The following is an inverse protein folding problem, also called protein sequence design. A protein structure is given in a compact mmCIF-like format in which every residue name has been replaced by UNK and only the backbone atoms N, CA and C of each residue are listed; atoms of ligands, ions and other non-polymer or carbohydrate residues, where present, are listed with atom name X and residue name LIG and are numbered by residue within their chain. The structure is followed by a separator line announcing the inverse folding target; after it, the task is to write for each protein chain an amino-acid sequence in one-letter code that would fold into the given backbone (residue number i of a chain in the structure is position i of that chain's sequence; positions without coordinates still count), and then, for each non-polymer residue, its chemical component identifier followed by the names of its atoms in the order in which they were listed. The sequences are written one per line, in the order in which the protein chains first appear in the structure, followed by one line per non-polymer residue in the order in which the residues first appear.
data_IF_757643851381
#
_entry.id   IF_757643851381
#
_cell.length_a   1.000
_cell.length_b   1.000
_cell.length_c   1.000
_cell.angle_alpha   90.00
_cell.angle_beta   90.00
_cell.angle_gamma   90.00
#
_symmetry.space_group_name_H-M   'P 1'
#
loop_
_entity.id
_entity.type
_entity.pdbx_description
1 polymer ?
#
# COMPACT_ATOMS: atom_id res chain seq x y z
N UNK A 1 17.13 -62.76 -38.43
CA UNK A 1 15.92 -62.07 -37.91
C UNK A 1 16.12 -61.31 -36.86
N UNK A 2 16.61 -59.74 -36.90
CA UNK A 2 17.55 -59.24 -36.16
C UNK A 2 16.40 -58.24 -35.59
N UNK A 3 15.57 -58.47 -34.17
CA UNK A 3 14.31 -57.36 -33.54
C UNK A 3 15.27 -56.17 -33.29
N UNK A 4 15.36 -54.61 -33.25
CA UNK A 4 15.59 -53.69 -33.08
C UNK A 4 14.93 -53.06 -32.12
N UNK A 5 14.84 -53.14 -30.56
CA UNK A 5 14.21 -52.66 -29.64
C UNK A 5 14.15 -51.35 -29.98
N UNK A 6 13.48 -50.48 -29.54
CA UNK A 6 13.62 -48.70 -29.52
C UNK A 6 13.09 -48.21 -28.54
N UNK A 7 13.87 -48.03 -27.37
CA UNK A 7 14.20 -47.33 -26.24
C UNK A 7 13.57 -45.54 -26.41
N UNK A 8 12.22 -45.85 -26.03
CA UNK A 8 11.64 -44.15 -26.00
C UNK A 8 12.27 -43.38 -24.94
N UNK A 9 12.63 -42.63 -24.81
CA UNK A 9 13.51 -41.87 -23.41
C UNK A 9 12.26 -41.28 -23.26
N UNK A 10 11.44 -41.03 -22.04
CA UNK A 10 10.62 -40.06 -21.50
C UNK A 10 11.63 -38.64 -20.93
N UNK A 11 11.18 -37.32 -21.11
CA UNK A 11 11.86 -36.81 -21.14
C UNK A 11 11.05 -36.04 -19.88
N UNK A 12 10.98 -36.06 -18.68
CA UNK A 12 10.47 -35.29 -17.64
C UNK A 12 10.80 -34.10 -17.61
N UNK A 13 9.75 -33.14 -18.34
CA UNK A 13 9.69 -31.51 -18.38
C UNK A 13 9.31 -31.27 -16.67
N UNK A 14 10.18 -30.88 -15.75
CA UNK A 14 10.00 -30.54 -14.89
C UNK A 14 9.56 -29.06 -14.92
N UNK A 15 8.32 -28.58 -14.20
CA UNK A 15 7.59 -27.34 -14.48
C UNK A 15 8.47 -26.43 -13.35
N UNK A 16 8.87 -25.26 -13.56
CA UNK A 16 8.82 -24.75 -12.48
C UNK A 16 8.12 -24.30 -11.67
N UNK A 17 8.16 -24.90 -10.10
CA UNK A 17 6.70 -24.42 -8.97
C UNK A 17 6.89 -22.83 -8.83
N UNK A 18 6.40 -22.13 -8.99
CA UNK A 18 6.61 -20.82 -8.71
C UNK A 18 6.65 -21.06 -6.63
N UNK A 19 7.21 -20.43 -6.10
CA UNK A 19 7.69 -20.13 -5.13
C UNK A 19 6.64 -18.75 -4.71
N UNK A 20 5.47 -19.28 -3.61
CA UNK A 20 5.19 -17.96 -3.13
C UNK A 20 6.38 -17.20 -2.25
N UNK A 21 5.91 -15.60 -2.94
CA UNK A 21 6.74 -14.86 -1.93
C UNK A 21 6.65 -14.73 -0.59
N UNK A 22 7.82 -14.52 -0.02
CA UNK A 22 8.11 -14.25 1.38
C UNK A 22 7.33 -13.06 2.34
N UNK A 23 7.13 -13.19 3.57
CA UNK A 23 6.56 -11.84 4.14
C UNK A 23 7.44 -10.53 3.92
N UNK A 24 9.08 -10.90 3.92
CA UNK A 24 9.56 -9.61 3.09
C UNK A 24 9.71 -9.15 2.09
N UNK A 25 9.42 -9.84 1.18
CA UNK A 25 9.53 -9.54 -0.05
C UNK A 25 7.54 -8.66 -0.68
N UNK A 26 7.37 -9.78 0.17
CA UNK A 26 5.98 -8.92 -0.04
C UNK A 26 5.61 -7.07 0.53
N UNK A 27 6.18 -7.40 1.78
CA UNK A 27 6.40 -6.00 2.90
C UNK A 27 7.08 -4.54 2.01
N UNK A 28 8.47 -5.54 1.00
CA UNK A 28 8.60 -4.17 0.11
C UNK A 28 7.95 -3.93 -0.87
N UNK A 29 7.18 -4.74 -1.56
CA UNK A 29 5.92 -4.40 -2.77
C UNK A 29 5.20 -3.67 -2.32
N UNK A 30 4.61 -3.82 -0.95
CA UNK A 30 3.78 -2.99 -0.10
C UNK A 30 4.25 -1.25 0.14
N UNK A 31 5.44 -1.59 0.44
CA UNK A 31 6.15 -0.44 0.68
C UNK A 31 6.67 0.52 -0.76
N UNK A 32 6.90 -0.30 -1.76
CA UNK A 32 6.77 0.31 -3.21
C UNK A 32 5.51 1.01 -3.50
N UNK A 33 4.51 0.09 -3.20
CA UNK A 33 2.87 0.76 -3.82
C UNK A 33 2.72 1.91 -2.58
N UNK A 34 2.94 2.09 -1.67
CA UNK A 34 2.65 2.65 -0.71
C UNK A 34 3.30 4.26 -1.11
N UNK A 35 4.69 4.12 -1.23
CA UNK A 35 5.26 5.54 -2.27
C UNK A 35 4.80 5.85 -3.46
N UNK A 36 4.30 4.70 -4.36
CA UNK A 36 3.76 5.35 -5.78
C UNK A 36 2.49 6.03 -5.42
N UNK A 37 1.57 5.39 -4.43
CA UNK A 37 0.27 5.88 -3.92
C UNK A 37 0.46 7.59 -3.69
N UNK A 38 1.54 7.97 -2.76
CA UNK A 38 2.12 8.81 -1.99
C UNK A 38 2.44 9.87 -3.32
N UNK A 39 2.86 9.21 -4.19
CA UNK A 39 3.76 9.95 -5.42
C UNK A 39 2.21 10.29 -6.66
N UNK A 40 1.21 10.01 -6.16
CA UNK A 40 0.17 10.42 -6.90
C UNK A 40 -0.25 11.76 -6.51
N UNK A 41 -0.34 12.07 -5.12
CA UNK A 41 -0.84 13.26 -4.67
C UNK A 41 0.60 14.59 -5.34
N UNK A 42 2.32 14.08 -5.09
CA UNK A 42 2.96 15.08 -5.39
C UNK A 42 3.04 15.51 -6.91
N UNK A 43 2.23 14.25 -7.59
CA UNK A 43 2.25 14.34 -9.15
C UNK A 43 0.79 15.15 -9.71
N UNK A 44 -0.40 15.42 -8.89
CA UNK A 44 -1.51 15.92 -9.00
C UNK A 44 -2.11 14.97 -9.61
N UNK A 45 -2.24 13.31 -9.72
CA UNK A 45 -2.84 12.54 -10.43
C UNK A 45 -4.37 12.09 -9.48
N UNK A 46 -5.07 12.75 -9.42
CA UNK A 46 -5.99 11.81 -8.66
C UNK A 46 -6.51 10.92 -9.75
N UNK A 47 -6.68 10.34 -10.89
CA UNK A 47 -6.98 9.10 -11.80
C UNK A 47 -6.45 8.25 -11.47
N UNK A 48 -5.02 8.52 -11.00
CA UNK A 48 -3.97 7.17 -10.64
C UNK A 48 -4.24 7.36 -8.95
N UNK A 49 -4.56 8.44 -8.07
CA UNK A 49 -4.82 7.83 -6.93
C UNK A 49 -5.84 7.27 -6.72
N UNK A 50 -6.83 7.06 -7.39
CA UNK A 50 -8.03 6.31 -7.61
C UNK A 50 -8.03 4.95 -7.36
N UNK A 51 -6.53 4.81 -8.62
CA UNK A 51 -6.02 3.20 -9.00
C UNK A 51 -5.77 2.54 -7.69
N UNK A 52 -5.35 2.56 -7.24
CA UNK A 52 -4.89 2.48 -5.74
C UNK A 52 -5.84 2.12 -4.38
N UNK A 53 -7.03 2.49 -5.23
CA UNK A 53 -8.19 2.34 -3.90
C UNK A 53 -8.93 0.79 -4.28
N UNK A 54 -9.16 -0.19 -3.09
CA UNK A 54 -9.98 -0.79 -3.42
C UNK A 54 -11.62 -0.37 -3.80
N UNK A 55 -12.56 -0.97 -4.44
CA UNK A 55 -14.17 -0.48 -4.65
C UNK A 55 -14.64 0.22 -3.48
N UNK A 56 -14.46 -0.59 -2.10
CA UNK A 56 -15.05 -0.62 -0.80
C UNK A 56 -13.92 0.18 0.07
N UNK A 57 -13.39 0.90 -0.41
CA UNK A 57 -12.21 1.79 0.12
C UNK A 57 -13.12 2.78 1.42
N UNK A 58 -12.02 2.33 2.47
CA UNK A 58 -12.45 3.23 3.75
C UNK A 58 -11.79 4.37 4.45
N UNK A 59 -12.15 5.66 4.23
CA UNK A 59 -10.77 6.47 4.40
C UNK A 59 -11.79 7.55 5.40
N UNK A 60 -10.40 7.79 6.56
CA UNK A 60 -10.90 8.19 7.85
C UNK A 60 -10.11 9.42 8.76
N UNK A 61 -10.57 10.73 9.20
CA UNK A 61 -9.75 11.67 9.48
C UNK A 61 -10.58 12.45 10.47
N UNK A 62 -10.32 12.62 11.61
CA UNK A 62 -10.89 13.21 12.83
C UNK A 62 -12.26 12.02 12.87
N UNK A 63 -13.73 12.81 12.46
CA UNK A 63 -14.92 12.12 12.51
C UNK A 63 -15.25 12.30 11.23
N UNK A 64 -14.78 12.34 10.54
CA UNK A 64 -15.04 12.60 8.79
C UNK A 64 -14.78 10.59 8.36
N UNK A 65 -15.84 10.30 7.80
CA UNK A 65 -15.84 8.96 7.15
C UNK A 65 -16.49 9.21 5.48
N UNK A 66 -15.12 8.55 4.31
CA UNK A 66 -15.61 8.68 3.43
C UNK A 66 -15.81 6.90 2.93
N UNK A 67 -16.98 6.32 2.51
CA UNK A 67 -17.19 4.56 2.11
C UNK A 67 -17.33 4.76 0.47
N UNK A 68 -16.32 4.15 0.46
CA UNK A 68 -16.43 3.56 -1.21
C UNK A 68 -15.06 4.58 -2.36
N UNK A 69 -14.42 3.52 -2.89
CA UNK A 69 -13.55 4.54 -4.03
C UNK A 69 -14.24 5.67 -4.55
N UNK A 70 -15.69 6.14 -5.12
CA UNK A 70 -15.78 6.78 -5.63
C UNK A 70 -15.99 8.21 -4.41
N UNK A 71 -16.36 8.12 -3.25
CA UNK A 71 -17.03 9.08 -2.19
C UNK A 71 -15.29 9.37 -1.67
N UNK A 72 -14.38 8.52 -1.28
CA UNK A 72 -13.26 8.72 -1.10
C UNK A 72 -12.60 10.00 -2.72
N UNK A 73 -12.44 9.61 -3.40
CA UNK A 73 -11.90 10.26 -4.61
C UNK A 73 -12.53 12.04 -4.50
N UNK A 74 -14.38 11.91 -4.47
CA UNK A 74 -14.69 12.76 -4.29
C UNK A 74 -14.28 14.05 -2.76
N UNK A 75 -14.49 13.21 -2.15
CA UNK A 75 -13.45 13.45 -0.91
C UNK A 75 -12.18 14.41 -0.60
N UNK A 76 -11.32 13.93 -1.11
CA UNK A 76 -10.07 14.34 -1.96
C UNK A 76 -9.94 15.05 -3.22
N UNK A 77 -10.69 15.35 -3.72
CA UNK A 77 -10.65 16.53 -5.20
C UNK A 77 -9.72 17.46 -4.74
N UNK A 78 -10.38 18.70 -3.59
CA UNK A 78 -10.02 19.48 -3.50
C UNK A 78 -8.28 19.38 -2.76
N UNK A 79 -8.17 18.36 -2.87
CA UNK A 79 -6.25 18.37 -2.31
C UNK A 79 -5.56 18.28 -3.13
N UNK A 80 -6.25 18.12 -4.43
CA UNK A 80 -5.68 17.62 -5.89
C UNK A 80 -5.58 19.03 -6.87
N UNK A 81 -6.44 20.15 -5.97
CA UNK A 81 -6.46 21.31 -6.87
C UNK A 81 -5.13 22.38 -6.75
N UNK A 82 -4.70 22.92 -7.43
CA UNK A 82 -3.56 23.80 -7.15
C UNK A 82 -2.04 23.11 -7.74
N UNK A 83 -1.01 23.94 -7.81
CA UNK A 83 0.33 23.40 -8.58
C UNK A 83 0.99 22.90 -7.33
N UNK A 84 0.87 22.81 -6.13
CA UNK A 84 1.45 22.06 -5.65
C UNK A 84 0.57 21.43 -4.48
N UNK A 85 1.56 19.67 -4.28
CA UNK A 85 0.66 19.14 -2.80
C UNK A 85 0.46 19.74 -1.63
N UNK A 86 -0.88 19.44 -0.82
CA UNK A 86 -0.59 20.46 0.35
C UNK A 86 0.01 19.35 1.65
N UNK A 87 0.63 18.24 1.14
CA UNK A 87 1.18 17.37 2.06
C UNK A 87 2.07 16.17 1.21
N UNK A 88 2.55 15.88 2.04
CA UNK A 88 3.29 13.91 1.40
C UNK A 88 3.59 13.49 2.31
N UNK A 89 3.48 12.02 2.23
CA UNK A 89 3.85 11.12 3.42
C UNK A 89 5.00 10.11 2.59
N UNK A 90 5.30 9.47 3.52
CA UNK A 90 6.32 7.88 3.41
C UNK A 90 6.18 6.55 4.12
N UNK A 91 6.54 5.50 3.91
CA UNK A 91 6.35 4.57 5.07
C UNK A 91 7.31 4.44 5.72
N UNK A 92 7.15 4.30 6.93
CA UNK A 92 8.45 4.01 8.16
C UNK A 92 7.87 2.61 8.13
N UNK A 93 6.73 2.10 8.39
CA UNK A 93 6.85 0.59 9.32
C UNK A 93 5.49 -0.01 7.67
N UNK A 94 5.94 -0.69 7.78
CA UNK A 94 5.27 -2.11 6.54
C UNK A 94 5.75 -3.51 7.35
N UNK A 95 4.03 -4.05 8.02
CA UNK A 95 3.85 -5.27 8.18
C UNK A 95 3.02 -5.89 7.21
N UNK A 96 3.40 -6.85 6.85
CA UNK A 96 2.38 -8.12 6.22
C UNK A 96 1.84 -9.87 6.72
N UNK A 97 0.68 -9.74 6.71
CA UNK A 97 0.19 -11.11 7.35
C UNK A 97 0.71 -12.59 6.61
N UNK A 98 0.99 -13.26 7.63
CA UNK A 98 1.61 -14.95 7.39
C UNK A 98 0.86 -15.18 6.20
N UNK A 99 -0.60 -14.67 6.16
CA UNK A 99 -1.35 -14.82 4.82
C UNK A 99 -1.07 -14.19 3.75
N UNK A 100 -0.06 -13.31 3.42
CA UNK A 100 0.58 -12.55 2.48
C UNK A 100 -0.94 -11.98 2.12
N UNK A 101 -2.18 -11.56 2.23
CA UNK A 101 -3.15 -10.97 1.94
C UNK A 101 -3.67 -9.50 2.25
N UNK A 102 -2.85 -9.04 3.57
CA UNK A 102 -3.39 -7.63 4.20
C UNK A 102 -1.89 -7.55 4.62
N UNK A 103 -1.42 -5.91 4.35
CA UNK A 103 -0.76 -5.75 5.13
C UNK A 103 -0.89 -4.51 5.86
N UNK A 104 -0.27 -3.56 6.88
CA UNK A 104 -0.51 -2.95 7.58
C UNK A 104 0.64 -1.75 6.54
N UNK A 105 0.56 -0.42 6.28
CA UNK A 105 1.63 0.80 6.35
C UNK A 105 1.20 1.87 6.96
N UNK A 106 2.20 2.53 7.67
CA UNK A 106 2.10 3.90 8.94
C UNK A 106 3.49 4.52 8.41
N UNK A 107 3.57 5.62 8.87
CA UNK A 107 4.31 7.15 8.80
C UNK A 107 3.91 8.27 9.11
N UNK A 108 4.94 8.77 8.88
CA UNK A 108 4.54 10.73 8.87
C UNK A 108 3.97 11.29 7.66
N UNK A 109 3.03 12.26 7.84
CA UNK A 109 2.29 13.23 6.85
C UNK A 109 3.25 14.62 6.89
N UNK A 110 3.43 14.92 6.03
CA UNK A 110 4.72 16.29 6.22
C UNK A 110 3.95 17.12 5.41
N UNK A 111 3.81 18.85 5.68
CA UNK A 111 3.79 20.14 4.99
C UNK A 111 4.54 20.39 3.77
N UNK A 112 4.36 20.85 2.77
CA UNK A 112 5.30 21.23 2.23
C UNK A 112 6.45 22.22 2.70
N UNK A 113 6.91 22.47 4.19
CA UNK A 113 8.13 22.69 4.50
C UNK A 113 8.36 21.67 5.43
N UNK A 114 8.10 20.37 5.50
CA UNK A 114 8.83 19.14 5.80
C UNK A 114 8.43 19.36 7.22
N UNK A 115 7.93 19.94 8.25
CA UNK A 115 7.06 19.68 9.31
C UNK A 115 6.12 18.44 9.34
N UNK A 116 6.27 17.45 10.49
CA UNK A 116 4.81 16.34 10.61
C UNK A 116 4.12 16.93 10.82
N UNK A 117 2.66 16.75 10.46
CA UNK A 117 1.35 17.25 10.11
C UNK A 117 0.41 16.29 10.92
N UNK A 118 0.83 14.75 10.97
CA UNK A 118 0.16 13.74 10.99
C UNK A 118 0.99 12.54 10.97
N UNK A 119 0.08 11.41 10.93
CA UNK A 119 0.61 10.39 10.79
C UNK A 119 -0.46 9.19 10.23
N UNK A 120 -0.23 8.74 9.23
CA UNK A 120 -1.07 7.96 7.97
C UNK A 120 -1.21 6.58 8.70
N UNK A 121 -2.29 5.52 8.53
CA UNK A 121 -2.43 4.17 8.59
C UNK A 121 -3.09 3.89 7.44
N UNK A 122 -2.29 3.20 6.58
CA UNK A 122 -3.22 2.65 5.55
C UNK A 122 -2.89 0.78 5.70
N UNK A 123 -4.34 0.19 5.07
CA UNK A 123 -4.46 -1.21 5.26
C UNK A 123 -4.60 -1.74 4.00
N UNK A 124 -3.88 -2.09 3.44
CA UNK A 124 -3.61 -2.71 1.80
C UNK A 124 -3.85 -4.34 1.93
N UNK A 125 -4.61 -4.52 1.03
CA UNK A 125 -5.40 -5.84 0.96
C UNK A 125 -4.73 -6.34 -0.54
N UNK A 126 -4.35 -7.85 -1.13
CA UNK A 126 -3.85 -8.14 -2.18
C UNK A 126 -5.58 -9.03 -2.59
N UNK A 127 -6.02 -8.02 -3.77
CA UNK A 127 -6.98 -8.69 -4.37
C UNK A 127 -6.56 -9.91 -5.35
N UNK A 128 -7.61 -10.34 -6.30
CA UNK A 128 -7.60 -11.79 -6.78
C UNK A 128 -6.73 -11.16 -7.83
N UNK A 129 -6.45 -9.99 -8.22
CA UNK A 129 -5.90 -9.84 -9.82
C UNK A 129 -4.63 -9.49 -9.59
N UNK A 130 -3.90 -9.98 -8.46
CA UNK A 130 -2.69 -9.64 -7.94
C UNK A 130 -2.40 -8.66 -7.63
N UNK A 131 -3.20 -7.08 -7.30
CA UNK A 131 -2.78 -5.97 -7.05
C UNK A 131 -3.06 -5.85 -5.49
N UNK A 132 -2.32 -4.96 -4.96
CA UNK A 132 -2.18 -4.01 -3.52
C UNK A 132 -3.28 -2.94 -4.07
N UNK A 133 -4.39 -3.00 -2.97
CA UNK A 133 -4.50 -1.75 -2.82
C UNK A 133 -5.52 -0.93 -1.49
N UNK A 134 -5.36 -0.41 -1.38
CA UNK A 134 -5.68 0.34 0.05
C UNK A 134 -7.26 -0.25 0.28
N UNK A 135 -7.94 -0.75 1.15
CA UNK A 135 -9.12 -0.94 1.72
C UNK A 135 -9.81 -0.32 3.22
N UNK A 136 -8.55 0.29 3.79
CA UNK A 136 -8.57 1.21 5.04
C UNK A 136 -7.85 2.08 5.13
N UNK A 137 -7.80 3.73 5.48
CA UNK A 137 -6.67 4.71 5.78
C UNK A 137 -7.71 4.99 6.67
N UNK A 138 -6.82 5.49 7.68
CA UNK A 138 -6.65 6.73 8.66
C UNK A 138 -5.98 7.54 9.23
N UNK A 139 -6.03 9.02 8.63
CA UNK A 139 -5.31 10.35 9.25
C UNK A 139 -5.17 10.59 10.89
N UNK A 140 -4.30 11.07 11.38
CA UNK A 140 -4.20 10.96 12.89
C UNK A 140 -3.46 11.95 13.05
N UNK A 141 -3.58 13.36 14.03
CA UNK A 141 -2.55 14.23 14.65
C UNK A 141 -1.48 13.59 14.71
N UNK A 142 -0.01 14.08 14.98
CA UNK A 142 1.17 13.63 15.13
C UNK A 142 0.95 12.90 16.45
N UNK A 143 1.68 12.28 16.59
CA UNK A 143 1.66 11.32 18.40
C UNK A 143 2.55 12.12 19.05
N UNK A 144 1.97 13.06 20.37
CA UNK A 144 2.94 14.19 20.87
C UNK A 144 3.50 12.92 21.51
N UNK A 145 5.03 13.21 21.63
CA UNK A 145 6.18 12.11 22.25
C UNK A 145 5.58 12.36 23.92
N UNK A 146 5.93 11.36 24.53
CA UNK A 146 5.60 10.85 25.92
C UNK A 146 6.33 12.31 26.69
N UNK A 147 5.81 12.78 27.98
CA UNK A 147 5.83 13.65 28.84
C UNK A 147 7.60 13.10 29.15
N UNK A 148 8.75 13.76 29.33
CA UNK A 148 9.69 14.20 29.22
C UNK A 148 9.72 13.45 30.89
N UNK A 149 10.21 12.55 31.25
CA UNK A 149 10.34 12.05 32.79
C UNK A 149 10.28 12.97 33.70
N UNK A 150 9.64 13.36 34.52
CA UNK A 150 9.90 14.48 35.75
C UNK A 150 11.48 14.24 36.56
N UNK A 151 11.83 15.55 36.40
CA UNK A 151 12.89 15.64 37.13
C UNK A 151 12.29 15.22 38.52
N UNK A 152 12.87 14.58 39.24
CA UNK A 152 12.50 14.51 40.59
C UNK A 152 13.64 15.54 41.36
#
# INVERSE_FOLDING_TARGET
MTTKALLCSLVLLSAPTAQAASPIELAEEVRSRELAFARTMADRDPVAFASFLAEEAVFSSGSSVSRGRAAVVEAWKGLFEGPRAPFSWHPDFVQVLDSGTLALSSGPVLSPEGARVGTFNSVWRLDKDGRWRVVFDRGCPPCSPPPAPGKE
#
